data_IF_237943605219
#
_entry.id   IF_237943605219
#
_cell.length_a   1.000
_cell.length_b   1.000
_cell.length_c   1.000
_cell.angle_alpha   90.00
_cell.angle_beta   90.00
_cell.angle_gamma   90.00
#
_symmetry.space_group_name_H-M   'P 1'
#
loop_
_entity.id
_entity.type
_entity.pdbx_description
1 polymer ?
#
# COMPACT_ATOMS: atom_id res chain seq x y z
N UNK A 1 93.89 41.27 -20.59
CA UNK A 1 92.23 40.83 -20.04
C UNK A 1 92.73 39.40 -19.17
N UNK A 2 91.45 39.13 -18.58
CA UNK A 2 91.41 38.06 -18.13
C UNK A 2 91.95 36.94 -18.38
N UNK A 3 92.95 36.03 -18.04
CA UNK A 3 93.24 34.66 -18.72
C UNK A 3 91.70 33.71 -18.23
N UNK A 4 90.90 33.41 -19.49
CA UNK A 4 89.64 32.65 -19.24
C UNK A 4 89.87 31.49 -18.60
N UNK A 5 89.54 30.79 -17.59
CA UNK A 5 89.52 29.27 -17.12
C UNK A 5 89.57 28.50 -18.68
N UNK A 6 90.01 27.27 -18.45
CA UNK A 6 89.79 26.53 -19.78
C UNK A 6 88.65 25.73 -19.56
N UNK A 7 87.69 25.48 -19.12
CA UNK A 7 86.18 25.10 -18.80
C UNK A 7 85.23 26.40 -19.36
N UNK A 8 85.20 27.68 -18.85
CA UNK A 8 84.37 28.90 -19.72
C UNK A 8 85.53 28.86 -21.10
N UNK A 9 86.07 28.79 -21.71
CA UNK A 9 87.33 29.22 -23.28
C UNK A 9 85.68 27.83 -23.65
N UNK A 10 86.05 26.73 -23.16
CA UNK A 10 85.41 25.69 -24.28
C UNK A 10 83.65 25.57 -24.05
N UNK A 11 83.25 26.35 -22.71
CA UNK A 11 81.54 27.00 -22.75
C UNK A 11 81.73 27.87 -23.79
N UNK A 12 81.97 29.08 -23.96
CA UNK A 12 82.36 29.45 -25.01
C UNK A 12 82.07 28.91 -26.51
N UNK A 13 83.42 27.93 -26.62
CA UNK A 13 82.95 27.72 -27.96
C UNK A 13 81.73 26.95 -28.18
N UNK A 14 81.19 25.70 -27.00
CA UNK A 14 80.35 24.98 -27.43
C UNK A 14 79.02 26.13 -27.92
N UNK A 15 78.62 27.08 -27.22
CA UNK A 15 78.00 28.11 -27.56
C UNK A 15 78.27 28.90 -28.82
N UNK A 16 79.26 28.89 -29.67
CA UNK A 16 79.26 29.45 -30.87
C UNK A 16 80.02 30.92 -30.97
N UNK A 17 80.01 31.24 -29.70
CA UNK A 17 80.66 32.99 -29.55
C UNK A 17 82.00 33.10 -29.25
N UNK A 18 83.30 32.66 -29.93
CA UNK A 18 84.43 32.88 -29.71
C UNK A 18 84.62 34.12 -30.26
N UNK A 19 84.96 34.83 -30.21
CA UNK A 19 86.21 36.31 -30.53
C UNK A 19 87.47 35.53 -31.48
N UNK A 20 88.03 36.60 -32.45
CA UNK A 20 89.43 35.84 -32.74
C UNK A 20 90.36 35.87 -32.15
N UNK A 21 91.00 36.30 -30.91
CA UNK A 21 91.71 36.27 -29.91
C UNK A 21 91.94 35.28 -29.40
N UNK A 22 90.26 34.45 -28.75
CA UNK A 22 89.86 33.51 -27.95
C UNK A 22 89.94 32.23 -28.49
N UNK A 23 89.92 32.46 -30.21
CA UNK A 23 89.41 31.59 -31.16
C UNK A 23 91.52 31.02 -30.90
N UNK A 24 92.44 31.77 -31.01
CA UNK A 24 93.78 31.60 -31.26
C UNK A 24 94.23 30.82 -29.79
N UNK A 25 93.43 31.22 -28.75
CA UNK A 25 94.23 30.84 -27.50
C UNK A 25 93.58 29.66 -27.41
N UNK A 26 92.23 28.82 -28.12
CA UNK A 26 91.56 27.94 -27.90
C UNK A 26 92.56 26.66 -28.78
N UNK A 27 92.78 26.92 -29.87
CA UNK A 27 93.61 26.32 -31.05
C UNK A 27 95.26 25.89 -30.31
N UNK A 28 95.60 26.65 -29.72
CA UNK A 28 97.10 27.02 -29.20
C UNK A 28 96.52 25.59 -27.75
N UNK A 29 95.60 25.66 -27.01
CA UNK A 29 94.81 25.43 -26.07
C UNK A 29 94.68 23.30 -26.28
N UNK A 30 94.38 23.45 -27.34
CA UNK A 30 93.57 21.96 -28.34
C UNK A 30 95.23 21.35 -28.75
N UNK A 31 96.43 22.26 -28.99
CA UNK A 31 97.75 21.56 -29.61
C UNK A 31 98.75 21.27 -28.37
N UNK A 32 98.57 22.15 -27.24
CA UNK A 32 99.53 21.86 -26.16
C UNK A 32 98.76 20.84 -24.89
N UNK A 33 97.45 21.08 -24.30
CA UNK A 33 96.63 19.71 -23.97
C UNK A 33 96.00 19.06 -24.42
N UNK A 34 96.16 17.74 -24.63
CA UNK A 34 95.92 16.21 -25.08
C UNK A 34 94.36 15.87 -24.15
N UNK A 35 94.61 16.60 -23.13
CA UNK A 35 93.28 16.31 -22.15
C UNK A 35 92.28 17.63 -22.37
N UNK A 36 92.55 18.39 -22.78
CA UNK A 36 91.46 19.45 -22.92
C UNK A 36 91.05 18.86 -24.95
N UNK A 37 91.94 18.58 -25.61
CA UNK A 37 91.53 18.54 -26.90
C UNK A 37 90.58 17.48 -27.20
N UNK A 38 90.75 16.22 -25.94
CA UNK A 38 89.86 15.02 -25.73
C UNK A 38 88.37 15.48 -25.36
N UNK A 39 88.28 16.53 -24.56
CA UNK A 39 87.08 16.78 -24.09
C UNK A 39 86.31 17.53 -25.16
N UNK A 40 87.00 18.53 -25.80
CA UNK A 40 86.71 19.04 -27.42
C UNK A 40 86.22 17.76 -27.93
N UNK A 41 86.78 17.34 -28.43
CA UNK A 41 86.22 15.90 -29.03
C UNK A 41 84.87 15.13 -28.58
N UNK A 42 84.83 14.76 -27.37
CA UNK A 42 83.76 14.31 -26.74
C UNK A 42 82.56 15.74 -26.82
N UNK A 43 82.87 16.80 -26.78
CA UNK A 43 81.86 17.34 -26.78
C UNK A 43 81.31 17.71 -28.24
N UNK A 44 82.11 17.99 -29.10
CA UNK A 44 81.41 17.78 -30.36
C UNK A 44 80.59 16.42 -31.19
N UNK A 45 81.31 15.28 -30.62
CA UNK A 45 80.82 14.03 -31.01
C UNK A 45 79.17 14.00 -30.17
N UNK A 46 79.29 14.29 -29.05
CA UNK A 46 77.69 14.16 -28.43
C UNK A 46 76.89 15.40 -28.86
N UNK A 47 77.72 16.54 -29.07
CA UNK A 47 76.31 17.55 -29.84
C UNK A 47 76.14 16.99 -31.55
N UNK A 48 76.89 15.82 -32.41
CA UNK A 48 76.40 15.33 -33.00
C UNK A 48 75.70 14.25 -33.18
N UNK A 49 75.66 13.52 -32.45
CA UNK A 49 74.66 12.54 -32.01
C UNK A 49 73.32 13.20 -31.41
N UNK A 50 73.69 14.21 -30.50
CA UNK A 50 72.22 14.94 -30.20
C UNK A 50 71.77 15.71 -31.36
N UNK A 51 72.14 16.29 -32.45
CA UNK A 51 71.32 17.12 -33.90
C UNK A 51 70.18 15.52 -34.39
N UNK A 52 70.83 14.14 -33.92
CA UNK A 52 69.96 13.32 -35.03
C UNK A 52 69.81 12.14 -34.27
N UNK A 53 69.25 12.63 -33.39
CA UNK A 53 68.35 11.77 -31.86
C UNK A 53 67.22 11.50 -32.41
N UNK A 54 66.58 10.71 -33.17
CA UNK A 54 65.54 10.21 -33.01
C UNK A 54 64.20 10.28 -32.28
N UNK A 55 63.41 10.86 -32.60
CA UNK A 55 62.31 10.90 -32.00
C UNK A 55 61.59 9.90 -31.50
N UNK A 56 61.81 9.04 -30.53
CA UNK A 56 61.67 7.48 -30.42
C UNK A 56 59.80 8.12 -29.92
N UNK A 57 58.85 6.84 -30.20
CA UNK A 57 57.61 7.02 -30.16
C UNK A 57 57.26 6.42 -28.42
N UNK A 58 56.89 7.27 -27.59
CA UNK A 58 56.28 7.06 -26.29
C UNK A 58 55.74 6.28 -26.16
N UNK A 59 56.38 5.00 -25.15
CA UNK A 59 55.39 3.98 -24.83
C UNK A 59 53.92 3.47 -24.70
N UNK A 60 52.85 3.62 -25.05
CA UNK A 60 51.84 3.72 -24.46
C UNK A 60 51.45 2.73 -22.93
N UNK A 61 52.23 3.86 -22.16
CA UNK A 61 52.06 3.65 -20.55
C UNK A 61 50.46 3.79 -19.89
N UNK A 62 50.05 2.61 -19.75
CA UNK A 62 49.24 2.27 -18.91
C UNK A 62 49.10 2.44 -17.65
N UNK A 63 48.07 4.24 -17.39
CA UNK A 63 48.19 4.53 -16.53
C UNK A 63 47.57 3.51 -15.09
N UNK A 64 46.61 2.68 -15.84
CA UNK A 64 45.87 1.68 -14.71
C UNK A 64 46.93 0.72 -14.34
N UNK A 65 47.95 0.39 -14.81
CA UNK A 65 48.65 -0.71 -14.12
C UNK A 65 50.02 -0.09 -13.84
N UNK A 66 49.64 0.70 -13.69
CA UNK A 66 51.33 1.47 -12.82
C UNK A 66 51.16 1.83 -11.73
N UNK A 67 49.81 1.88 -11.01
CA UNK A 67 49.45 1.62 -9.43
C UNK A 67 48.46 1.17 -9.19
N UNK A 68 49.22 -0.13 -8.40
CA UNK A 68 48.34 -0.61 -7.54
C UNK A 68 47.17 0.10 -6.76
N UNK A 69 45.73 0.04 -7.34
CA UNK A 69 44.67 0.80 -6.65
C UNK A 69 44.28 -0.29 -6.08
N UNK A 70 44.09 -0.22 -5.10
CA UNK A 70 43.22 -0.77 -3.40
C UNK A 70 41.98 -1.27 -4.12
N UNK A 71 41.61 -2.60 -4.47
CA UNK A 71 40.48 -2.48 -4.89
C UNK A 71 39.03 -2.22 -4.31
N UNK A 72 38.21 -1.63 -5.50
CA UNK A 72 37.39 -0.82 -4.63
C UNK A 72 36.51 -1.83 -3.88
N UNK A 73 35.90 -0.95 -2.18
CA UNK A 73 35.60 -1.84 -1.48
C UNK A 73 34.35 -2.92 -1.49
N UNK A 74 34.67 -4.47 -1.30
CA UNK A 74 33.07 -5.31 -1.49
C UNK A 74 32.11 -4.74 -1.13
N UNK A 75 31.55 -4.80 -1.54
CA UNK A 75 29.58 -4.24 -1.34
C UNK A 75 29.17 -5.09 0.12
N UNK A 76 29.45 -5.61 0.72
CA UNK A 76 29.63 -6.21 1.93
C UNK A 76 30.45 -5.12 2.88
N UNK A 77 31.39 -4.59 2.76
CA UNK A 77 32.48 -3.92 3.18
C UNK A 77 31.89 -2.06 3.54
N UNK A 78 30.76 -1.86 3.15
CA UNK A 78 30.10 -0.77 3.15
C UNK A 78 30.25 0.07 4.76
N UNK A 79 30.73 1.18 4.39
CA UNK A 79 30.52 1.88 5.69
C UNK A 79 29.42 1.82 7.05
N UNK A 80 28.31 1.56 6.21
CA UNK A 80 27.27 1.15 7.14
C UNK A 80 26.99 0.45 8.26
N UNK A 81 27.89 -0.66 8.24
CA UNK A 81 27.56 -1.62 8.84
C UNK A 81 28.83 -1.66 10.83
N UNK A 82 29.82 -0.14 10.37
CA UNK A 82 30.55 -0.13 11.87
C UNK A 82 29.43 0.78 12.47
N UNK A 83 29.31 1.81 11.22
CA UNK A 83 28.05 3.30 12.09
C UNK A 83 26.72 2.83 12.67
N UNK A 84 26.22 1.58 11.82
CA UNK A 84 25.15 1.14 12.72
C UNK A 84 25.21 0.55 13.98
N UNK A 85 26.51 -0.17 13.88
CA UNK A 85 27.00 -1.11 15.54
C UNK A 85 27.28 0.12 16.35
N UNK A 86 27.96 1.42 15.83
CA UNK A 86 28.33 2.49 17.09
C UNK A 86 26.70 3.22 17.17
N UNK A 87 25.91 3.65 16.43
CA UNK A 87 24.52 4.12 16.66
C UNK A 87 23.65 3.33 17.11
N UNK A 88 23.87 1.69 17.39
CA UNK A 88 23.33 0.96 18.55
C UNK A 88 23.52 0.75 19.39
N UNK A 89 25.19 1.05 19.70
CA UNK A 89 25.66 1.17 21.22
C UNK A 89 25.30 2.55 22.22
N UNK A 90 25.01 3.46 21.22
CA UNK A 90 25.11 4.86 21.58
C UNK A 90 23.82 4.44 22.73
N UNK A 91 22.38 3.94 21.60
CA UNK A 91 21.16 3.71 21.72
C UNK A 91 20.77 2.80 23.06
N UNK A 92 21.73 1.86 23.38
CA UNK A 92 21.55 0.93 24.12
C UNK A 92 22.24 1.15 24.98
N UNK A 93 22.49 2.81 25.68
CA UNK A 93 23.82 2.97 26.55
C UNK A 93 22.30 4.02 27.16
N UNK A 94 21.44 5.20 25.93
CA UNK A 94 20.63 5.60 26.19
C UNK A 94 19.28 4.53 26.91
N UNK A 95 18.99 3.41 26.60
CA UNK A 95 17.46 2.76 26.94
C UNK A 95 17.93 2.05 27.97
N UNK A 96 19.45 1.83 28.89
CA UNK A 96 19.64 1.61 30.31
C UNK A 96 19.90 2.89 31.37
N UNK A 97 19.59 4.26 30.80
CA UNK A 97 19.68 5.11 31.77
C UNK A 97 18.15 5.92 31.68
N UNK A 98 17.33 5.00 30.50
CA UNK A 98 16.11 5.59 30.89
C UNK A 98 15.29 4.87 31.97
N UNK A 99 15.67 3.67 31.98
CA UNK A 99 14.88 2.56 32.86
C UNK A 99 14.07 2.01 31.58
N UNK A 100 14.69 1.37 30.63
CA UNK A 100 13.91 0.37 29.70
C UNK A 100 14.05 -1.01 30.10
N UNK A 101 12.79 -1.86 30.44
CA UNK A 101 13.06 -2.90 31.10
C UNK A 101 11.98 -4.00 30.08
N UNK A 102 12.84 -4.97 29.85
CA UNK A 102 12.39 -6.13 28.47
C UNK A 102 11.83 -7.26 29.91
N UNK A 103 10.86 -7.46 30.05
CA UNK A 103 10.35 -8.68 30.82
C UNK A 103 9.53 -9.81 29.03
N UNK A 104 9.81 -10.93 29.56
CA UNK A 104 9.40 -12.24 29.21
C UNK A 104 8.60 -12.83 29.74
N UNK A 105 7.50 -12.95 29.39
CA UNK A 105 6.42 -13.66 30.55
C UNK A 105 5.69 -14.70 29.79
N UNK A 106 5.68 -16.19 29.35
CA UNK A 106 4.94 -16.73 28.91
C UNK A 106 5.35 -16.67 27.51
N UNK A 107 6.28 -16.62 26.31
CA UNK A 107 6.48 -16.50 25.12
C UNK A 107 6.39 -14.73 24.79
N UNK A 108 5.17 -14.37 25.21
CA UNK A 108 5.44 -12.35 25.07
C UNK A 108 6.34 -11.62 25.75
N UNK A 109 6.96 -10.94 24.87
CA UNK A 109 7.96 -10.16 24.91
C UNK A 109 7.44 -8.80 25.10
N UNK A 110 7.74 -7.83 26.24
CA UNK A 110 7.20 -7.22 26.86
C UNK A 110 8.12 -6.09 27.09
N UNK A 111 8.06 -4.72 26.23
CA UNK A 111 9.06 -3.68 26.34
C UNK A 111 8.42 -2.78 27.40
N UNK A 112 8.39 -2.17 28.05
CA UNK A 112 8.19 -0.53 28.61
C UNK A 112 9.55 0.25 29.03
N UNK A 113 8.99 1.32 29.58
CA UNK A 113 9.88 2.45 29.77
C UNK A 113 9.41 2.55 31.79
N UNK A 114 10.37 2.35 32.28
CA UNK A 114 10.50 2.73 33.30
C UNK A 114 9.76 3.98 33.74
N UNK A 115 8.28 3.91 33.79
CA UNK A 115 7.55 5.60 34.17
C UNK A 115 7.81 5.63 35.89
N UNK A 116 7.54 6.74 36.37
CA UNK A 116 7.18 6.84 37.71
C UNK A 116 5.97 6.47 37.63
N UNK A 117 5.75 5.45 38.98
CA UNK A 117 4.35 4.53 38.56
C UNK A 117 3.41 5.55 39.24
N UNK A 118 3.71 6.58 40.00
CA UNK A 118 2.57 6.94 40.69
C UNK A 118 1.99 7.95 40.01
N UNK A 119 2.65 8.91 39.00
CA UNK A 119 1.52 9.79 37.98
C UNK A 119 1.02 8.62 36.97
N UNK A 120 1.71 7.67 36.33
CA UNK A 120 1.04 7.31 35.43
C UNK A 120 -0.11 6.49 35.73
N UNK A 121 -0.51 5.68 36.84
CA UNK A 121 -1.34 4.86 37.82
C UNK A 121 -2.71 6.09 38.66
N UNK A 122 -2.40 7.47 38.93
CA UNK A 122 -3.32 8.46 38.53
C UNK A 122 -3.97 8.92 37.67
N UNK A 123 -3.08 9.00 36.50
CA UNK A 123 -3.60 9.40 35.00
C UNK A 123 -4.60 8.42 34.84
N UNK A 124 -3.76 7.22 34.70
CA UNK A 124 -4.84 5.80 33.99
C UNK A 124 -6.11 5.47 34.87
N UNK A 125 -6.00 6.29 36.20
CA UNK A 125 -6.92 5.63 37.13
C UNK A 125 -8.55 6.68 36.88
N UNK A 126 -7.86 8.23 36.84
CA UNK A 126 -8.94 9.29 36.33
C UNK A 126 -9.44 9.06 35.24
N UNK A 127 -8.60 8.75 33.78
CA UNK A 127 -9.21 8.06 32.49
C UNK A 127 -10.03 6.86 32.47
N UNK A 128 -9.81 5.83 33.47
CA UNK A 128 -11.08 4.76 33.85
C UNK A 128 -11.61 5.18 34.00
N UNK A 129 -11.66 6.42 35.12
CA UNK A 129 -13.17 6.48 35.64
C UNK A 129 -14.26 7.62 34.91
N UNK A 130 -13.57 8.52 34.15
CA UNK A 130 -14.41 9.08 33.00
C UNK A 130 -14.48 8.16 31.93
N UNK A 131 -13.98 6.84 31.52
CA UNK A 131 -14.44 6.39 30.69
C UNK A 131 -15.63 5.04 30.84
N UNK A 132 -15.26 4.71 32.28
CA UNK A 132 -16.73 4.05 33.26
C UNK A 132 -17.63 5.07 32.76
N UNK A 133 -17.39 6.53 33.28
CA UNK A 133 -19.04 6.83 33.19
C UNK A 133 -19.47 7.35 31.77
N UNK A 134 -18.82 7.73 31.02
CA UNK A 134 -19.50 8.15 29.75
C UNK A 134 -19.60 6.77 29.20
N UNK A 135 -19.12 5.30 29.26
CA UNK A 135 -19.56 4.28 28.65
C UNK A 135 -20.75 3.92 29.41
N UNK A 136 -21.10 4.10 30.44
CA UNK A 136 -22.57 3.48 31.34
C UNK A 136 -23.90 4.46 30.56
N UNK A 137 -23.60 5.59 30.27
CA UNK A 137 -24.39 6.85 29.68
C UNK A 137 -24.57 6.50 28.61
N UNK A 138 -23.71 6.08 27.43
CA UNK A 138 -23.92 5.56 25.89
C UNK A 138 -24.72 4.46 26.25
N UNK A 139 -23.70 2.90 26.94
CA UNK A 139 -24.62 2.28 26.96
C UNK A 139 -26.09 2.06 27.29
N UNK A 140 -26.58 2.92 28.18
CA UNK A 140 -27.66 3.09 28.94
C UNK A 140 -28.76 3.46 27.61
N UNK A 141 -28.06 4.81 26.66
CA UNK A 141 -28.77 5.19 25.71
C UNK A 141 -29.12 3.84 24.37
N UNK A 142 -28.11 3.04 24.58
CA UNK A 142 -28.08 2.30 23.65
C UNK A 142 -29.08 1.19 23.53
N UNK A 143 -29.13 0.94 25.11
CA UNK A 143 -30.31 -0.14 25.67
C UNK A 143 -31.51 0.37 25.23
N UNK A 144 -31.66 1.74 25.91
CA UNK A 144 -33.21 2.22 25.40
C UNK A 144 -33.28 2.44 24.21
N UNK A 145 -32.91 2.81 23.52
CA UNK A 145 -32.65 2.90 21.56
C UNK A 145 -33.23 1.32 21.19
N UNK A 146 -32.11 0.55 21.52
CA UNK A 146 -33.01 -1.11 21.01
C UNK A 146 -34.13 -1.63 21.69
N UNK A 147 -34.63 -0.99 22.78
CA UNK A 147 -35.75 -1.25 23.57
C UNK A 147 -36.45 -1.16 22.15
N UNK A 148 -36.99 0.73 22.46
CA UNK A 148 -37.60 0.85 21.55
C UNK A 148 -37.78 0.51 20.53
N UNK A 149 -37.20 0.26 19.31
CA UNK A 149 -36.33 -0.40 18.13
C UNK A 149 -37.34 -1.90 17.94
N UNK A 150 -37.28 -2.52 19.05
CA UNK A 150 -37.90 -3.97 19.48
C UNK A 150 -39.52 -3.56 19.40
N UNK A 151 -40.01 -2.59 20.48
CA UNK A 151 -41.44 -2.67 20.59
C UNK A 151 -41.96 -1.98 19.20
N UNK A 152 -41.18 -0.95 18.11
CA UNK A 152 -41.92 -0.63 17.24
C UNK A 152 -42.14 -1.44 16.29
N UNK A 153 -40.97 -2.61 15.77
CA UNK A 153 -40.97 -4.03 15.08
C UNK A 153 -42.20 -4.49 15.38
N UNK A 154 -42.14 -5.00 17.08
CA UNK A 154 -43.60 -5.87 17.17
C UNK A 154 -44.87 -5.48 16.96
N UNK A 155 -44.65 -3.53 17.09
CA UNK A 155 -46.31 -3.21 16.86
C UNK A 155 -46.04 -3.36 15.49
N UNK A 156 -45.29 -3.50 14.14
CA UNK A 156 -45.27 -3.25 12.93
C UNK A 156 -45.75 -4.44 12.50
N UNK A 157 -45.40 -5.67 13.14
CA UNK A 157 -45.57 -7.33 12.86
C UNK A 157 -46.97 -7.39 13.50
N UNK A 158 -47.23 -7.06 14.26
CA UNK A 158 -48.83 -7.11 14.69
C UNK A 158 -49.62 -5.91 14.06
N UNK A 159 -49.44 -5.17 13.67
CA UNK A 159 -50.20 -4.52 12.83
C UNK A 159 -50.40 -5.44 11.48
N UNK A 160 -49.21 -5.73 11.07
CA UNK A 160 -49.37 -6.85 9.41
C UNK A 160 -49.93 -7.56 9.74
N UNK A 161 -49.76 -8.81 10.76
CA UNK A 161 -50.51 -9.79 11.28
C UNK A 161 -52.48 -9.13 11.23
N UNK A 162 -52.84 -8.26 11.62
CA UNK A 162 -54.10 -7.56 12.17
C UNK A 162 -54.81 -7.78 10.69
N UNK A 163 -53.61 -6.51 9.97
CA UNK A 163 -53.96 -6.47 8.50
C UNK A 163 -54.36 -7.50 7.49
N UNK A 164 -53.43 -8.30 7.33
CA UNK A 164 -53.43 -9.56 6.83
C UNK A 164 -54.35 -10.32 7.24
N UNK A 165 -54.70 -10.36 8.58
CA UNK A 165 -56.15 -11.30 8.87
C UNK A 165 -57.19 -10.69 8.56
N UNK A 166 -57.54 -9.70 8.83
CA UNK A 166 -58.45 -8.64 8.51
C UNK A 166 -58.49 -8.62 6.32
N UNK A 167 -57.61 -8.75 5.84
CA UNK A 167 -57.61 -9.12 4.32
C UNK A 167 -57.88 -10.30 3.86
N UNK A 168 -57.37 -11.22 4.63
CA UNK A 168 -57.48 -12.51 4.13
C UNK A 168 -59.42 -13.08 4.81
N UNK A 169 -59.37 -12.77 6.15
CA UNK A 169 -61.01 -12.82 6.14
C UNK A 169 -61.89 -12.16 5.09
N UNK A 170 -61.79 -11.07 4.42
CA UNK A 170 -62.55 -10.40 3.36
C UNK A 170 -62.22 -11.15 2.04
N UNK A 171 -61.33 -11.65 1.96
CA UNK A 171 -61.54 -12.41 1.01
C UNK A 171 -61.96 -13.60 1.01
N UNK A 172 -61.84 -14.25 2.11
CA UNK A 172 -62.97 -15.68 2.45
C UNK A 172 -63.83 -15.34 2.33
N UNK A 173 -64.28 -14.05 3.00
CA UNK A 173 -65.83 -14.22 2.76
C UNK A 173 -66.52 -13.85 2.15
N UNK A 174 -65.90 -13.12 0.56
CA UNK A 174 -65.89 -12.73 -0.84
C UNK A 174 -66.23 -14.23 -1.44
N UNK A 175 -64.98 -15.00 -0.97
CA UNK A 175 -65.66 -16.38 -2.03
C UNK A 175 -66.54 -16.98 -1.43
N UNK A 176 -66.69 -17.24 -0.22
CA UNK A 176 -67.95 -17.75 0.68
C UNK A 176 -69.51 -17.36 0.13
N UNK A 177 -69.67 -15.77 0.16
CA UNK A 177 -70.83 -15.30 -0.51
C UNK A 177 -71.07 -15.54 -2.47
N UNK A 178 -69.93 -15.88 -2.71
CA UNK A 178 -69.96 -16.31 -3.92
C UNK A 178 -70.15 -17.61 -4.08
N UNK A 179 -69.79 -18.55 -3.41
CA UNK A 179 -70.39 -19.81 -2.99
C UNK A 179 -71.68 -20.11 -2.74
N UNK A 180 -71.92 -19.08 -1.95
CA UNK A 180 -74.35 -19.29 -1.65
C UNK A 180 -74.67 -18.98 -2.68
N UNK A 181 -74.11 -18.02 -3.77
CA UNK A 181 -74.81 -17.12 -4.45
C UNK A 181 -75.04 -18.18 -5.67
N UNK A 182 -74.11 -18.89 -6.15
CA UNK A 182 -73.35 -20.14 -6.97
C UNK A 182 -74.78 -21.20 -6.93
N UNK A 183 -74.69 -21.47 -5.36
CA UNK A 183 -75.70 -22.74 -5.09
C UNK A 183 -77.16 -22.44 -5.09
N UNK A 184 -77.25 -21.03 -4.41
CA UNK A 184 -78.85 -20.66 -5.22
C UNK A 184 -79.41 -20.68 -6.36
N UNK A 185 -78.66 -20.39 -7.33
CA UNK A 185 -78.35 -20.07 -8.81
C UNK A 185 -78.85 -21.10 -9.61
N UNK A 186 -77.72 -22.22 -8.94
CA UNK A 186 -77.78 -24.15 -9.30
C UNK A 186 -79.56 -23.97 -8.94
N UNK A 187 -79.79 -24.16 -7.25
CA UNK A 187 -81.26 -24.61 -7.01
C UNK A 187 -82.06 -23.99 -7.36
N UNK A 188 -82.04 -22.96 -8.26
CA UNK A 188 -83.29 -22.14 -8.54
C UNK A 188 -83.54 -22.68 -10.15
N UNK A 189 -82.23 -22.78 -10.80
CA UNK A 189 -82.25 -23.50 -12.23
C UNK A 189 -82.88 -24.81 -11.95
N UNK A 190 -82.32 -25.72 -10.96
CA UNK A 190 -82.72 -27.21 -10.90
C UNK A 190 -84.50 -27.38 -10.66
N UNK A 191 -85.04 -26.47 -9.65
CA UNK A 191 -86.33 -26.49 -9.40
C UNK A 191 -87.19 -25.79 -10.61
N UNK A 192 -86.45 -24.88 -11.78
CA UNK A 192 -87.01 -24.59 -12.99
C UNK A 192 -87.05 -25.47 -13.77
N UNK A 193 -86.20 -26.46 -13.68
CA UNK A 193 -86.42 -27.69 -14.26
C UNK A 193 -87.24 -28.97 -14.16
N UNK A 194 -87.82 -28.83 -12.65
CA UNK A 194 -88.61 -30.39 -12.22
C UNK A 194 -89.55 -29.14 -12.61
N UNK A 195 -90.30 -27.72 -12.59
CA UNK A 195 -91.13 -27.21 -12.57
C UNK A 195 -92.07 -27.68 -13.82
N UNK A 196 -90.82 -27.30 -15.30
CA UNK A 196 -90.97 -27.75 -16.55
C UNK A 196 -91.39 -28.96 -17.06
N UNK A 197 -90.46 -29.79 -16.09
CA UNK A 197 -90.73 -31.03 -16.01
C UNK A 197 -92.55 -31.91 -15.75
N UNK A 198 -92.59 -31.33 -14.83
CA UNK A 198 -93.90 -31.69 -13.70
C UNK A 198 -94.83 -31.04 -14.98
N UNK A 199 -94.81 -30.01 -15.62
CA UNK A 199 -95.93 -29.13 -16.56
C UNK A 199 -95.79 -30.04 -17.82
N UNK A 200 -94.76 -30.60 -18.30
CA UNK A 200 -94.64 -31.25 -19.41
C UNK A 200 -95.41 -32.48 -18.69
N UNK A 201 -94.97 -33.41 -18.04
CA UNK A 201 -95.77 -34.32 -17.50
C UNK A 201 -97.86 -34.30 -17.48
N UNK A 202 -97.83 -33.23 -17.53
CA UNK A 202 -98.81 -32.53 -16.67
C UNK A 202 -100.43 -32.54 -18.13
N UNK A 203 -99.12 -31.90 -19.09
CA UNK A 203 -100.01 -31.90 -20.68
C UNK A 203 -99.43 -32.94 -21.29
N UNK A 204 -98.68 -34.03 -21.34
CA UNK A 204 -98.43 -35.02 -22.05
C UNK A 204 -98.79 -36.30 -21.39
N UNK A 205 -99.48 -36.37 -20.32
CA UNK A 205 -100.53 -37.48 -19.67
C UNK A 205 -101.41 -37.45 -20.61
N UNK A 206 -101.47 -39.06 -21.09
CA UNK A 206 -102.51 -39.60 -22.00
C UNK A 206 -104.43 -39.40 -21.43
N UNK A 207 -104.96 -38.35 -21.99
CA UNK A 207 -106.11 -38.08 -21.75
C UNK A 207 -106.86 -38.51 -20.87
N UNK A 208 -107.53 -37.60 -19.64
CA UNK A 208 -109.35 -36.70 -19.64
C UNK A 208 -109.15 -36.12 -18.58
N UNK A 209 -109.96 -34.73 -19.00
CA UNK A 209 -110.92 -34.02 -18.21
C UNK A 209 -110.01 -32.83 -17.49
N UNK A 210 -110.64 -31.39 -17.82
CA UNK A 210 -109.71 -30.04 -17.49
C UNK A 210 -110.59 -29.82 -15.77
N UNK A 211 -109.93 -30.06 -15.02
CA UNK A 211 -110.08 -29.47 -14.07
C UNK A 211 -110.75 -28.13 -13.45
N UNK A 212 -111.99 -27.99 -13.17
CA UNK A 212 -112.60 -26.68 -13.11
C UNK A 212 -112.14 -25.80 -11.55
N UNK A 213 -112.00 -24.55 -11.50
CA UNK A 213 -111.44 -23.79 -10.42
C UNK A 213 -112.63 -24.75 -9.22
N UNK A 214 -111.95 -25.23 -7.93
CA UNK A 214 -112.10 -25.23 -6.34
C UNK A 214 -112.51 -24.06 -6.23
N UNK A 215 -113.52 -23.66 -5.55
CA UNK A 215 -113.71 -22.73 -4.46
C UNK A 215 -113.64 -22.46 -3.66
N UNK A 216 -112.77 -22.53 -2.45
CA UNK A 216 -112.88 -22.25 -1.19
C UNK A 216 -113.40 -21.20 -0.23
N UNK A 217 -114.69 -21.42 -0.13
CA UNK A 217 -115.56 -21.30 1.09
C UNK A 217 -115.38 -21.77 1.89
N UNK A 218 -115.10 -21.76 3.25
CA UNK A 218 -115.13 -22.81 4.65
C UNK A 218 -113.86 -22.56 5.34
N UNK A 219 -114.49 -21.70 6.45
CA UNK A 219 -114.00 -21.51 7.76
C UNK A 219 -112.98 -22.67 8.31
N UNK A 220 -112.12 -22.01 9.43
CA UNK A 220 -111.75 -22.67 10.62
C UNK A 220 -110.87 -21.40 11.50
N UNK A 221 -111.14 -20.86 12.16
CA UNK A 221 -111.35 -20.63 13.90
C UNK A 221 -110.52 -21.70 14.19
N UNK A 222 -109.77 -22.00 14.99
CA UNK A 222 -109.38 -20.87 15.93
C UNK A 222 -107.96 -20.45 16.63
#
# INVERSE_FOLDING_TARGET
MPKLNESELLAIWMQGTLTAEQQQQFEKLCTENAEFASQVEVANQTSLLAQDYPAAEVPNWNRNASFDYQAPPKWWQWQGLPAFSSALSIVAILLVFSGFEASVENGKVTFGFQSTNTDVEQIVAQRLAEFKSEQNEALSHYAMSLREQQLDASTQLTKYLLASSRQERKEDFGELIKFINEQRNDDQIFYTRQLNQLQNAIYQGPNDKPWLPINNDTNLQD
#
